data_IF_466119511163
#
_entry.id   IF_466119511163
#
_cell.length_a   1.000
_cell.length_b   1.000
_cell.length_c   1.000
_cell.angle_alpha   90.00
_cell.angle_beta   90.00
_cell.angle_gamma   90.00
#
_symmetry.space_group_name_H-M   'P 1'
#
loop_
_entity.id
_entity.type
_entity.pdbx_description
1 polymer ?
#
# COMPACT_ATOMS: atom_id res chain seq x y z
N UNK A 1 -8.10 11.22 17.00
CA UNK A 1 -7.87 10.13 15.68
C UNK A 1 -9.36 10.02 14.85
N UNK A 2 -10.59 9.98 15.06
CA UNK A 2 -11.28 10.01 14.09
C UNK A 2 -11.45 11.44 13.11
N UNK A 3 -11.30 12.25 13.55
CA UNK A 3 -11.10 14.02 13.08
C UNK A 3 -10.28 14.23 12.46
N UNK A 4 -8.84 13.35 12.36
CA UNK A 4 -7.45 13.42 11.97
C UNK A 4 -7.43 12.44 10.26
N UNK A 5 -8.44 10.97 10.71
CA UNK A 5 -8.18 10.21 9.63
C UNK A 5 -9.20 10.69 8.73
N UNK A 6 -10.56 11.24 9.35
CA UNK A 6 -11.63 12.13 8.51
C UNK A 6 -11.05 13.33 7.40
N UNK A 7 -10.13 14.04 7.80
CA UNK A 7 -9.28 15.41 7.60
C UNK A 7 -8.02 14.84 6.11
N UNK A 8 -7.59 14.05 7.07
CA UNK A 8 -6.80 13.15 5.84
C UNK A 8 -7.34 12.22 4.38
N UNK A 9 -8.19 12.46 4.57
CA UNK A 9 -9.59 11.47 3.84
C UNK A 9 -9.91 12.39 2.39
N UNK A 10 -10.38 13.68 3.55
CA UNK A 10 -10.53 15.01 2.78
C UNK A 10 -9.86 15.32 1.72
N UNK A 11 -8.57 15.23 1.89
CA UNK A 11 -7.40 15.83 1.43
C UNK A 11 -7.33 15.19 0.22
N UNK A 12 -6.86 13.75 0.35
CA UNK A 12 -7.35 12.30 -0.80
C UNK A 12 -7.99 12.93 -1.92
N UNK A 13 -9.65 12.60 -1.41
CA UNK A 13 -10.44 13.26 -2.09
C UNK A 13 -10.24 14.49 -3.39
N UNK A 14 -9.57 15.33 -3.07
CA UNK A 14 -8.99 16.74 -3.88
C UNK A 14 -7.71 16.11 -4.24
N UNK A 15 -6.84 15.11 -4.81
CA UNK A 15 -5.98 15.27 -5.20
C UNK A 15 -6.05 15.00 -6.88
N UNK A 16 -5.57 15.60 -7.18
CA UNK A 16 -5.66 14.88 -9.13
C UNK A 16 -5.50 13.74 -9.35
N UNK A 17 -5.85 12.97 -10.56
CA UNK A 17 -5.20 11.74 -10.45
C UNK A 17 -3.82 11.43 -10.99
N UNK A 18 -3.26 10.63 -10.51
CA UNK A 18 -2.07 9.64 -10.88
C UNK A 18 -0.76 11.07 -9.47
N UNK A 19 -1.79 10.99 -8.57
CA UNK A 19 -0.95 11.40 -7.01
C UNK A 19 -0.28 10.61 -6.70
N UNK A 20 1.02 10.97 -5.80
CA UNK A 20 1.67 9.71 -5.36
C UNK A 20 1.46 10.96 -3.58
N UNK A 21 1.16 9.78 -2.52
CA UNK A 21 1.18 10.73 -1.39
C UNK A 21 1.72 9.92 0.16
N UNK A 22 1.94 10.35 0.69
CA UNK A 22 2.91 10.37 1.82
C UNK A 22 1.64 10.25 3.10
N UNK A 23 1.49 9.07 3.69
CA UNK A 23 0.73 9.57 4.88
C UNK A 23 1.23 8.65 6.13
N UNK A 24 1.96 10.22 6.78
CA UNK A 24 2.27 10.37 8.31
C UNK A 24 1.20 9.96 9.02
N UNK A 25 2.02 8.66 9.86
CA UNK A 25 0.55 8.03 11.37
C UNK A 25 1.88 8.42 12.38
N UNK A 26 0.69 9.14 13.30
CA UNK A 26 1.39 9.53 14.86
C UNK A 26 1.80 7.90 15.28
N UNK A 27 2.75 8.15 16.35
CA UNK A 27 3.33 6.88 16.89
C UNK A 27 2.40 5.77 17.64
N UNK A 28 1.13 6.68 17.92
CA UNK A 28 0.78 6.00 19.00
C UNK A 28 -0.66 5.63 18.40
N UNK A 29 -0.73 5.65 17.00
CA UNK A 29 -2.21 5.44 16.56
C UNK A 29 -1.59 3.70 15.68
N UNK A 30 -2.93 2.86 15.66
CA UNK A 30 -3.40 1.89 15.33
C UNK A 30 -3.42 2.14 13.74
N UNK A 31 -1.88 2.06 13.34
CA UNK A 31 -1.68 1.90 11.41
C UNK A 31 -2.67 0.96 10.77
N UNK A 32 -3.19 0.37 11.32
CA UNK A 32 -3.97 -1.00 10.62
C UNK A 32 -5.41 -0.37 10.29
N UNK A 33 -5.74 0.10 11.57
CA UNK A 33 -7.34 0.78 11.21
C UNK A 33 -7.16 1.95 10.52
N UNK A 34 -5.77 2.90 10.47
CA UNK A 34 -5.93 3.68 9.35
C UNK A 34 -6.00 2.95 7.98
N UNK A 35 -5.38 2.07 7.39
CA UNK A 35 -5.24 1.28 6.20
C UNK A 35 -6.50 0.58 6.28
N UNK A 36 -7.30 0.28 6.65
CA UNK A 36 -8.77 -0.28 6.57
C UNK A 36 -9.86 0.96 6.32
N UNK A 37 -9.74 2.02 7.00
CA UNK A 37 -10.06 3.31 6.74
C UNK A 37 -9.69 3.61 5.11
N UNK A 38 -8.90 3.84 5.20
CA UNK A 38 -8.22 4.51 3.42
C UNK A 38 -8.29 3.53 2.34
N UNK A 39 -8.69 2.14 2.59
CA UNK A 39 -9.13 1.43 2.04
C UNK A 39 -10.46 1.32 1.13
N UNK A 40 -11.53 1.66 2.83
CA UNK A 40 -12.91 1.34 2.79
C UNK A 40 -13.47 2.64 1.93
N UNK A 41 -12.50 3.75 2.26
CA UNK A 41 -13.09 4.89 1.09
C UNK A 41 -12.94 5.10 0.01
N UNK A 42 -11.44 4.50 -0.56
CA UNK A 42 -11.25 4.58 -2.08
C UNK A 42 -12.34 3.54 -2.70
N UNK A 43 -12.43 2.60 -1.74
CA UNK A 43 -13.18 1.44 -2.55
C UNK A 43 -14.60 1.65 -2.62
N UNK A 44 -15.28 2.55 -1.51
CA UNK A 44 -16.80 3.31 -1.95
C UNK A 44 -16.77 4.23 -2.38
N UNK A 45 -15.32 4.86 -3.05
CA UNK A 45 -15.58 5.79 -4.03
C UNK A 45 -15.08 4.89 -5.61
N UNK A 46 -15.82 3.44 -5.72
CA UNK A 46 -15.42 2.89 -6.85
C UNK A 46 -14.16 2.90 -7.37
N UNK A 47 -13.35 2.62 -6.69
CA UNK A 47 -11.75 2.47 -7.19
C UNK A 47 -11.43 1.03 -6.46
N UNK A 48 -10.70 0.54 -7.34
CA UNK A 48 -9.89 -1.33 -7.20
C UNK A 48 -8.84 -0.58 -6.27
N UNK A 49 -8.14 -1.52 -5.27
CA UNK A 49 -6.63 -1.39 -4.20
C UNK A 49 -5.96 -2.05 -4.73
N UNK A 50 -4.38 -2.11 -5.02
CA UNK A 50 -3.63 -2.94 -4.90
C UNK A 50 -2.62 -2.61 -3.54
N UNK A 51 -2.93 -3.52 -2.50
CA UNK A 51 -2.39 -3.43 -1.20
C UNK A 51 -0.79 -4.44 -0.65
N UNK A 52 0.09 -3.62 -1.18
CA UNK A 52 1.53 -4.32 -0.74
C UNK A 52 1.34 -4.74 0.65
N UNK A 53 1.65 -5.66 0.82
CA UNK A 53 2.02 -6.73 2.68
C UNK A 53 3.35 -6.70 2.76
N UNK A 54 4.35 -6.10 3.39
CA UNK A 54 5.39 -6.59 4.08
C UNK A 54 5.79 -7.03 5.39
N UNK A 55 4.55 -6.84 6.14
CA UNK A 55 4.56 -6.94 7.84
C UNK A 55 4.30 -8.12 8.53
N UNK A 56 3.29 -8.76 8.00
CA UNK A 56 2.44 -9.78 8.31
C UNK A 56 1.98 -10.99 7.55
N UNK A 57 1.71 -11.97 7.66
CA UNK A 57 0.83 -12.68 6.17
C UNK A 57 -0.32 -12.46 5.99
N UNK A 58 -0.54 -12.95 4.86
CA UNK A 58 -1.98 -12.39 4.34
C UNK A 58 -3.30 -12.49 5.43
N UNK A 59 -3.31 -14.12 5.87
CA UNK A 59 -4.31 -14.42 6.01
C UNK A 59 -4.77 -13.47 7.76
N UNK A 60 -3.71 -13.57 8.36
CA UNK A 60 -3.51 -12.33 9.27
C UNK A 60 -4.08 -10.67 9.59
N UNK A 61 -3.33 -10.10 8.20
CA UNK A 61 -3.94 -9.09 7.43
C UNK A 61 -5.19 -9.29 7.15
N UNK A 62 -6.28 -9.89 6.83
CA UNK A 62 -7.11 -9.85 6.28
C UNK A 62 -8.23 -10.11 7.61
N UNK A 63 -8.11 -10.68 8.72
CA UNK A 63 -9.07 -10.81 9.72
C UNK A 63 -8.38 -9.63 10.35
N UNK A 64 -7.28 -9.02 10.36
CA UNK A 64 -7.20 -7.77 10.93
C UNK A 64 -8.21 -6.46 10.43
N UNK A 65 -8.01 -6.66 9.02
CA UNK A 65 -9.09 -5.55 8.31
C UNK A 65 -10.23 -5.56 8.70
N UNK A 66 -10.83 -7.36 8.68
CA UNK A 66 -11.86 -7.48 9.20
C UNK A 66 -12.42 -6.85 10.83
N UNK A 67 -11.64 -7.03 11.24
CA UNK A 67 -11.95 -6.62 12.75
C UNK A 67 -11.92 -4.87 12.48
N UNK A 68 -11.12 -4.23 12.03
CA UNK A 68 -11.01 -2.61 11.77
C UNK A 68 -12.44 -2.34 10.72
N UNK A 69 -13.17 -3.26 10.57
CA UNK A 69 -14.38 -2.84 10.03
C UNK A 69 -14.32 -2.70 8.17
N UNK A 70 -13.15 -3.00 7.53
CA UNK A 70 -12.80 -3.26 6.33
C UNK A 70 -13.43 -4.46 5.80
N UNK A 71 -14.11 -4.98 5.29
CA UNK A 71 -14.39 -6.16 4.63
C UNK A 71 -13.57 -6.81 3.45
N UNK A 72 -12.58 -7.18 3.62
CA UNK A 72 -11.31 -7.38 2.86
C UNK A 72 -11.67 -8.83 2.27
N UNK A 73 -12.08 -9.89 2.96
CA UNK A 73 -12.72 -10.88 2.36
C UNK A 73 -13.36 -10.30 0.82
N UNK A 74 -14.80 -9.64 1.16
CA UNK A 74 -15.76 -9.31 -0.05
C UNK A 74 -14.86 -8.53 -0.84
N UNK A 75 -13.89 -7.85 -0.61
CA UNK A 75 -13.22 -6.92 -1.21
C UNK A 75 -12.07 -7.55 -2.60
N UNK A 76 -11.37 -8.85 -1.73
CA UNK A 76 -10.57 -9.72 -2.25
C UNK A 76 -11.75 -10.74 -3.52
N UNK A 77 -12.58 -11.17 -3.42
CA UNK A 77 -13.73 -11.86 -3.95
C UNK A 77 -14.35 -11.11 -5.25
N UNK A 78 -14.51 -10.01 -5.12
CA UNK A 78 -14.93 -9.01 -5.90
C UNK A 78 -13.69 -8.32 -6.59
N UNK A 79 -12.69 -8.90 -6.60
CA UNK A 79 -11.67 -7.75 -7.37
C UNK A 79 -11.68 -6.11 -6.88
N UNK A 80 -12.13 -6.06 -6.01
CA UNK A 80 -11.82 -4.69 -5.77
C UNK A 80 -10.58 -4.39 -5.25
N UNK A 81 -9.96 -5.48 -3.97
CA UNK A 81 -8.48 -5.73 -3.65
C UNK A 81 -7.57 -6.56 -4.03
N UNK A 82 -6.44 -6.46 -4.54
CA UNK A 82 -5.75 -7.78 -4.56
C UNK A 82 -4.33 -7.12 -3.75
N UNK A 83 -3.95 -8.19 -3.05
CA UNK A 83 -2.80 -8.23 -1.74
C UNK A 83 -1.25 -8.80 -3.20
N UNK A 84 -0.48 -8.10 -2.53
CA UNK A 84 0.87 -8.30 -2.42
C UNK A 84 1.40 -8.78 -1.46
N UNK A 85 1.69 -9.89 -1.49
CA UNK A 85 2.77 -10.49 -0.14
C UNK A 85 3.64 -10.78 -0.30
N UNK A 86 4.85 -10.22 0.71
CA UNK A 86 5.74 -10.34 0.74
C UNK A 86 6.72 -10.97 1.90
N UNK A 87 5.97 -11.83 2.67
CA UNK A 87 6.06 -12.28 4.02
C UNK A 87 5.61 -14.11 4.52
N UNK A 88 4.71 -14.27 3.83
CA UNK A 88 3.40 -15.19 3.79
C UNK A 88 4.67 -16.51 3.52
N UNK A 89 5.17 -17.16 2.48
CA UNK A 89 5.50 -17.72 1.78
C UNK A 89 7.48 -17.58 2.42
N UNK A 90 7.60 -16.74 3.11
CA UNK A 90 9.34 -16.93 4.15
C UNK A 90 8.56 -17.64 5.36
N UNK A 91 7.15 -17.57 5.71
CA UNK A 91 6.94 -18.58 7.37
C UNK A 91 6.02 -19.29 6.67
N UNK A 92 5.47 -20.00 5.33
CA UNK A 92 5.07 -21.05 5.43
C UNK A 92 3.31 -20.71 5.48
N UNK A 93 2.61 -19.76 5.77
CA UNK A 93 1.86 -19.27 5.78
C UNK A 93 0.63 -20.10 5.15
N UNK A 94 -0.43 -20.13 5.26
CA UNK A 94 -1.71 -20.31 4.19
C UNK A 94 -1.96 -19.56 3.17
N UNK A 95 -1.90 -19.88 1.99
CA UNK A 95 -2.61 -18.96 0.52
C UNK A 95 -4.03 -18.66 0.59
N UNK A 96 -4.13 -17.22 0.27
CA UNK A 96 -5.52 -16.28 0.33
C UNK A 96 -5.52 -15.95 -1.01
N UNK A 97 -6.86 -15.60 -1.08
CA UNK A 97 -7.58 -15.44 -2.56
C UNK A 97 -6.88 -14.40 -3.01
N UNK A 98 -7.28 -14.15 -4.27
CA UNK A 98 -6.86 -12.92 -5.52
C UNK A 98 -4.72 -11.88 -4.12
N UNK A 99 -4.42 -13.01 -4.07
CA UNK A 99 -3.22 -12.74 -3.64
C UNK A 99 -1.87 -13.25 -4.49
N UNK A 100 -1.16 -12.39 -4.91
CA UNK A 100 0.35 -12.32 -5.54
C UNK A 100 1.44 -12.57 -4.19
N UNK A 101 2.15 -13.97 -4.48
CA UNK A 101 3.12 -13.92 -3.49
C UNK A 101 4.27 -13.92 -4.34
N UNK A 102 5.20 -12.75 -2.96
CA UNK A 102 6.76 -12.51 -3.82
C UNK A 102 7.56 -13.59 -2.51
N UNK A 103 8.59 -14.22 -3.37
CA UNK A 103 9.28 -15.13 -2.58
C UNK A 103 10.33 -14.07 -1.60
N UNK A 104 10.69 -12.98 -1.58
CA UNK A 104 11.61 -12.77 -0.89
C UNK A 104 11.84 -11.01 -0.92
N UNK A 105 11.22 -10.26 0.69
CA UNK A 105 11.66 -8.99 0.99
C UNK A 105 12.77 -8.67 0.23
N UNK A 106 13.69 -8.74 -0.29
CA UNK A 106 15.10 -8.63 -0.59
C UNK A 106 14.87 -8.27 -2.17
N UNK A 107 13.96 -9.07 -2.74
CA UNK A 107 13.25 -9.36 -4.22
C UNK A 107 12.75 -7.67 -4.68
N UNK A 108 13.39 -7.06 -4.92
CA UNK A 108 12.69 -5.76 -4.97
C UNK A 108 12.59 -5.95 -7.10
N UNK A 109 12.68 -6.16 -7.27
CA UNK A 109 12.10 -7.06 -9.17
C UNK A 109 10.83 -7.83 -9.01
N UNK A 110 11.32 -8.89 -8.32
CA UNK A 110 9.70 -9.75 -8.38
C UNK A 110 8.71 -8.58 -7.82
N UNK A 111 8.92 -8.01 -6.36
CA UNK A 111 8.00 -6.71 -6.23
C UNK A 111 7.35 -6.25 -7.16
N UNK A 112 7.89 -5.25 -8.24
CA UNK A 112 7.62 -5.11 -9.51
C UNK A 112 6.66 -5.48 -10.50
N UNK A 113 7.33 -7.02 -10.48
CA UNK A 113 6.46 -8.09 -11.28
C UNK A 113 5.15 -7.99 -10.90
N UNK A 114 4.86 -8.43 -9.01
CA UNK A 114 3.85 -8.79 -8.56
C UNK A 114 2.89 -8.06 -8.92
N UNK A 115 3.46 -6.42 -8.49
CA UNK A 115 2.50 -5.50 -8.80
C UNK A 115 1.25 -5.23 -10.55
N UNK A 116 2.05 -6.09 -11.14
CA UNK A 116 1.78 -6.27 -12.22
C UNK A 116 0.58 -7.42 -13.12
N UNK A 117 1.28 -8.26 -11.64
CA UNK A 117 0.49 -9.64 -11.78
C UNK A 117 -1.06 -9.33 -10.84
N UNK A 118 -0.93 -8.30 -9.92
CA UNK A 118 -2.26 -7.99 -9.06
C UNK A 118 -3.21 -6.95 -9.71
N UNK A 119 -2.23 -6.36 -10.90
CA UNK A 119 -3.52 -5.78 -11.82
C UNK A 119 -3.80 -6.58 -12.48
N UNK A 120 -3.75 -7.86 -13.45
CA UNK A 120 -4.69 -8.83 -13.51
C UNK A 120 -5.32 -9.00 -12.82
N UNK A 121 -5.81 -9.16 -11.51
CA UNK A 121 -6.25 -9.61 -10.38
C UNK A 121 -7.98 -8.72 -10.03
N UNK A 122 -7.48 -7.53 -10.46
CA UNK A 122 -8.66 -6.38 -10.09
C UNK A 122 -9.10 -6.17 -10.77
N UNK A 123 -11.02 -6.25 -10.94
CA UNK A 123 -11.95 -6.02 -11.93
C UNK A 123 -12.28 -4.38 -11.25
N UNK A 124 -11.15 -3.06 -12.13
CA UNK A 124 -11.16 -2.03 -12.55
C UNK A 124 -10.97 -1.49 -13.74
N UNK A 125 -11.65 -0.35 -14.41
CA UNK A 125 -11.15 -0.17 -15.85
C UNK A 125 -9.23 0.95 -15.32
N UNK A 126 -8.84 1.15 -16.56
CA UNK A 126 -7.68 1.72 -16.50
C UNK A 126 -7.49 3.40 -15.80
N UNK A 127 -7.28 3.56 -14.90
CA UNK A 127 -7.18 5.30 -14.30
C UNK A 127 -8.33 4.72 -13.34
N UNK A 128 -8.35 3.59 -12.49
CA UNK A 128 -9.49 3.21 -11.48
C UNK A 128 -8.71 2.61 -10.37
N UNK A 129 -7.46 2.44 -10.25
CA UNK A 129 -6.71 1.51 -9.50
C UNK A 129 -5.91 2.59 -8.44
N UNK A 130 -5.70 2.53 -7.39
CA UNK A 130 -5.03 2.74 -6.47
C UNK A 130 -4.26 1.83 -5.67
N UNK A 131 -2.30 2.12 -5.52
CA UNK A 131 -1.87 1.58 -5.14
C UNK A 131 -1.84 1.85 -3.23
N UNK A 132 -1.63 0.65 -2.64
CA UNK A 132 -1.52 1.05 -0.98
C UNK A 132 -0.19 0.69 -0.63
N UNK A 133 0.75 1.25 -0.40
CA UNK A 133 2.17 0.48 0.11
C UNK A 133 2.27 0.57 1.43
N UNK A 134 2.62 -0.86 2.44
CA UNK A 134 2.73 -0.45 3.53
C UNK A 134 4.02 -1.54 3.96
N UNK A 135 4.70 -1.11 5.21
CA UNK A 135 6.50 -1.08 5.31
C UNK A 135 7.40 -1.04 4.54
N UNK A 136 7.53 0.66 3.69
CA UNK A 136 8.98 0.68 3.30
C UNK A 136 9.90 0.68 3.91
N UNK A 137 9.40 0.83 5.76
CA UNK A 137 10.63 0.54 6.74
C UNK A 137 10.76 -1.34 6.93
N UNK A 138 9.95 -1.74 6.46
CA UNK A 138 10.87 -3.76 6.44
C UNK A 138 11.74 -3.76 4.91
N UNK A 139 11.25 -2.43 3.94
CA UNK A 139 11.91 -3.17 2.39
C UNK A 139 13.29 -2.54 2.98
N UNK A 140 14.29 -1.57 3.75
CA UNK A 140 14.95 -1.32 4.64
C UNK A 140 15.56 -1.98 5.29
N UNK A 141 15.13 -3.11 5.60
CA UNK A 141 15.55 -4.08 6.76
C UNK A 141 16.21 -5.04 6.05
N UNK A 142 15.43 -5.66 4.95
CA UNK A 142 16.18 -6.46 3.91
C UNK A 142 17.07 -5.86 2.40
N UNK A 143 17.38 -4.92 2.53
CA UNK A 143 17.56 -4.02 1.33
C UNK A 143 18.49 -2.56 1.65
N UNK A 144 19.60 -2.43 1.03
CA UNK A 144 20.55 -0.77 1.23
C UNK A 144 19.34 0.43 0.89
N UNK A 145 19.46 1.40 1.74
CA UNK A 145 18.71 2.59 1.52
C UNK A 145 19.17 2.70 0.03
N UNK A 146 19.91 2.97 -0.62
CA UNK A 146 20.36 3.34 -2.36
C UNK A 146 19.16 2.33 -2.99
N UNK A 147 19.12 1.19 -2.40
CA UNK A 147 18.58 0.00 -3.26
C UNK A 147 17.06 0.24 -3.20
N UNK A 148 16.38 0.57 -2.03
CA UNK A 148 15.19 0.94 -1.96
C UNK A 148 14.48 2.28 -2.74
N UNK A 149 15.86 3.23 -3.00
CA UNK A 149 15.59 4.66 -3.31
C UNK A 149 15.31 4.27 -5.16
N UNK A 150 16.31 3.54 -5.33
CA UNK A 150 16.41 3.54 -7.45
C UNK A 150 15.03 2.32 -7.53
N UNK A 151 14.17 1.79 -6.66
CA UNK A 151 13.29 1.09 -6.42
C UNK A 151 12.01 1.81 -6.47
N UNK A 152 11.97 2.30 -5.28
CA UNK A 152 10.92 4.17 -5.54
C UNK A 152 10.95 5.05 -6.43
N UNK A 153 12.25 5.35 -7.21
CA UNK A 153 12.01 6.25 -8.36
C UNK A 153 11.06 5.03 -9.43
N UNK A 154 11.79 4.40 -9.88
CA UNK A 154 11.22 3.66 -10.86
C UNK A 154 10.17 3.31 -11.21
N UNK A 155 9.47 2.49 -9.28
CA UNK A 155 8.15 1.95 -9.17
C UNK A 155 7.18 3.38 -9.25
N UNK A 156 7.62 3.91 -8.83
CA UNK A 156 6.33 5.75 -9.65
C UNK A 156 6.21 5.91 -10.67
N UNK A 157 7.54 5.96 -11.38
CA UNK A 157 7.26 6.26 -12.96
C UNK A 157 6.42 4.42 -13.62
N UNK A 158 6.55 3.47 -12.82
CA UNK A 158 5.90 2.55 -13.69
C UNK A 158 4.58 2.40 -13.31
N UNK A 159 4.02 2.82 -12.37
CA UNK A 159 2.73 3.14 -11.67
C UNK A 159 2.22 4.33 -12.78
N UNK A 160 3.09 5.38 -13.35
CA UNK A 160 2.09 6.07 -14.19
C UNK A 160 1.98 5.69 -15.46
N UNK A 161 2.92 4.79 -15.76
CA UNK A 161 3.13 3.92 -16.81
C UNK A 161 1.78 2.94 -17.14
N UNK A 162 1.83 2.93 -15.73
CA UNK A 162 0.51 2.02 -15.77
C UNK A 162 -1.34 2.39 -15.51
N UNK A 163 -0.88 3.31 -15.72
CA UNK A 163 -2.44 4.32 -15.39
C UNK A 163 -3.05 3.98 -14.22
N UNK A 164 -2.29 3.93 -13.13
CA UNK A 164 -3.00 3.86 -11.74
C UNK A 164 -3.11 5.36 -11.19
N UNK A 165 -4.38 5.48 -10.89
CA UNK A 165 -4.99 6.93 -10.17
C UNK A 165 -3.89 7.45 -8.94
N UNK A 166 -3.65 6.79 -8.42
CA UNK A 166 -2.59 7.21 -7.28
C UNK A 166 -1.92 5.80 -6.01
N UNK A 167 -0.86 6.60 -5.97
CA UNK A 167 -0.25 5.71 -4.87
C UNK A 167 0.16 6.44 -3.12
N UNK A 168 -0.67 5.12 -2.56
CA UNK A 168 -0.11 5.93 -0.70
C UNK A 168 0.76 5.19 -0.45
N UNK A 169 1.91 5.85 -0.05
CA UNK A 169 2.99 5.59 0.92
C UNK A 169 2.71 5.44 2.26
N UNK A 170 2.13 4.33 3.39
CA UNK A 170 1.58 4.77 4.61
C UNK A 170 2.85 4.15 5.31
N UNK A 171 3.37 5.14 6.52
CA UNK A 171 4.36 4.94 7.45
C UNK A 171 4.17 5.46 8.44
N UNK A 172 4.83 5.11 9.68
CA UNK A 172 4.83 5.59 10.97
C UNK A 172 6.03 6.58 11.31
N UNK A 173 5.46 7.09 11.86
CA UNK A 173 6.32 8.46 12.28
C UNK A 173 7.88 8.18 13.34
N UNK A 174 8.90 8.37 13.60
CA UNK A 174 10.03 7.90 14.17
C UNK A 174 11.11 6.78 12.82
N UNK A 175 10.59 6.60 12.01
CA UNK A 175 11.03 6.37 10.72
C UNK A 175 12.54 6.54 10.97
N UNK A 176 13.41 6.39 10.13
CA UNK A 176 15.28 7.01 10.01
C UNK A 176 14.97 8.33 8.96
N UNK A 177 15.77 9.68 9.52
CA UNK A 177 15.03 10.96 9.27
C UNK A 177 15.66 11.14 7.61
N UNK A 178 16.88 10.45 6.93
CA UNK A 178 17.13 10.17 5.98
C UNK A 178 16.37 9.44 4.90
N UNK A 179 15.44 8.62 5.08
CA UNK A 179 14.32 7.94 4.65
C UNK A 179 13.29 9.08 4.22
N UNK A 180 12.91 9.08 5.63
CA UNK A 180 11.64 10.12 5.38
C UNK A 180 12.09 11.75 4.33
N UNK A 181 13.18 11.97 4.51
CA UNK A 181 13.81 13.48 3.94
C UNK A 181 13.76 12.86 2.35
N UNK A 182 14.37 11.89 1.87
CA UNK A 182 14.07 11.32 0.41
C UNK A 182 13.21 11.06 0.11
N UNK A 183 11.57 10.22 1.00
CA UNK A 183 10.55 10.07 0.36
C UNK A 183 10.18 11.28 -0.04
N UNK A 184 9.77 11.69 1.34
CA UNK A 184 9.46 13.81 0.65
C UNK A 184 9.54 14.44 -0.47
N UNK A 185 10.73 14.17 -1.15
CA UNK A 185 11.46 14.62 -2.81
C UNK A 185 10.65 13.85 -4.12
N UNK A 186 9.92 12.53 -3.31
CA UNK A 186 9.32 11.76 -4.79
C UNK A 186 8.08 11.92 -4.58
N UNK A 187 7.06 12.24 -3.42
CA UNK A 187 5.68 12.24 -3.35
C UNK A 187 5.17 13.67 -3.88
N UNK A 188 4.17 13.97 -3.96
CA UNK A 188 3.48 14.89 -4.34
C UNK A 188 2.73 15.95 -2.81
N UNK A 189 2.83 15.13 -2.27
CA UNK A 189 2.08 15.51 -1.14
C UNK A 189 2.32 14.49 0.42
N UNK A 190 2.42 15.22 1.40
CA UNK A 190 2.67 14.52 2.80
C UNK A 190 1.34 14.88 3.26
N UNK A 191 0.67 13.66 3.84
CA UNK A 191 -0.64 13.88 4.90
C UNK A 191 0.27 13.41 6.10
N UNK A 192 -0.33 14.08 7.10
CA UNK A 192 0.20 13.84 8.74
C UNK A 192 -1.76 13.39 9.36
N UNK A 193 -1.31 12.39 10.01
CA UNK A 193 -2.53 11.60 10.43
C UNK A 193 -2.07 11.35 12.15
#
# INVERSE_FOLDING_TARGET
MEASIRNALQKLDKLPARSTVLIQVGSDLPILRIHASVLSFLIERGFACIYINSMRPAFDLIDRFDFYSFKAREALMSGKLAIVDVISRSVEAPEMPNTVYISSPSDLSELQLGIERALSLISAEPGKTWLVLDGLSTLLVFNSTGGVMQFLIFFIGRLRALEFYGALFLFREGLEKDLESVIKQYVDIVVEI
#
